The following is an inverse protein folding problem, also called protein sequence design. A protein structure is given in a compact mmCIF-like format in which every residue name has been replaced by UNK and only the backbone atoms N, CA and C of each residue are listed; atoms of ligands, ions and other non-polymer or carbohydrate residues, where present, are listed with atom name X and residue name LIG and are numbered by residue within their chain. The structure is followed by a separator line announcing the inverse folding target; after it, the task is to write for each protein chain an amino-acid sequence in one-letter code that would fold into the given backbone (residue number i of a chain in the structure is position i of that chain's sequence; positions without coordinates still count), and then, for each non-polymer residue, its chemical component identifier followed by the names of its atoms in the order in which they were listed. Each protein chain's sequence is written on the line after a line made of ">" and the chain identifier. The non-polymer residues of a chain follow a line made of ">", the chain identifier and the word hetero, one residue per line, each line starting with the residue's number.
data_IF_419964207428
#
_entry.id   IF_419964207428
#
_cell.length_a   1.000
_cell.length_b   1.000
_cell.length_c   1.000
_cell.angle_alpha   90.00
_cell.angle_beta   90.00
_cell.angle_gamma   90.00
#
_symmetry.space_group_name_H-M   'P 1'
#
loop_
_entity.id
_entity.type
_entity.pdbx_description
1 polymer ?
#
# COMPACT_ATOMS: atom_id res chain seq x y z
N UNK A 1 19.50 -4.15 -10.14
CA UNK A 1 19.38 -2.75 -10.13
C UNK A 1 17.61 -2.21 -10.72
N UNK A 2 16.52 -2.55 -10.47
CA UNK A 2 15.46 -2.28 -11.04
C UNK A 2 14.60 -1.77 -10.39
N UNK A 3 14.29 -0.52 -9.74
CA UNK A 3 12.97 -0.14 -8.46
C UNK A 3 12.86 1.49 -9.60
N UNK A 4 11.81 1.82 -9.61
CA UNK A 4 11.80 2.81 -10.28
C UNK A 4 10.91 3.52 -8.82
N UNK A 5 11.40 5.12 -8.73
CA UNK A 5 11.34 5.85 -7.82
C UNK A 5 10.20 7.17 -8.28
N UNK A 6 9.04 7.51 -8.04
CA UNK A 6 8.45 8.09 -8.07
C UNK A 6 8.08 9.02 -6.94
N UNK A 7 7.64 10.43 -7.40
CA UNK A 7 7.42 11.62 -6.41
C UNK A 7 5.70 11.84 -6.70
N UNK A 8 5.06 11.36 -7.39
CA UNK A 8 3.73 11.80 -7.48
C UNK A 8 2.74 10.26 -7.85
N UNK A 9 1.94 10.13 -6.98
CA UNK A 9 1.28 9.19 -6.59
C UNK A 9 0.42 8.41 -8.39
N UNK A 10 1.29 7.38 -8.94
CA UNK A 10 0.98 6.47 -9.70
C UNK A 10 -1.53 5.89 -10.03
N UNK A 11 -1.34 5.87 -11.19
CA UNK A 11 -2.42 5.82 -12.15
C UNK A 11 -2.58 4.71 -11.98
N UNK A 12 -1.73 3.86 -11.92
CA UNK A 12 -1.53 1.92 -12.04
C UNK A 12 -2.39 1.30 -11.19
N UNK A 13 -2.81 0.24 -11.10
CA UNK A 13 -3.00 -0.31 -10.49
C UNK A 13 -1.74 -1.42 -9.94
N UNK A 14 -1.69 -2.53 -8.73
CA UNK A 14 -0.60 -3.36 -8.50
C UNK A 14 -1.18 -4.64 -7.79
N UNK A 15 -0.57 -5.43 -7.80
CA UNK A 15 -1.17 -6.70 -7.22
C UNK A 15 -0.46 -6.70 -5.67
N UNK A 16 0.51 -6.25 -5.58
CA UNK A 16 0.94 -6.15 -4.03
C UNK A 16 1.05 -4.74 -3.76
N UNK A 17 1.00 -4.22 -2.39
CA UNK A 17 1.30 -3.20 -1.91
C UNK A 17 1.89 -3.44 -0.31
N UNK A 18 3.28 -2.70 -0.32
CA UNK A 18 3.83 -3.24 1.33
C UNK A 18 3.82 -1.77 1.89
N UNK A 19 3.17 -0.96 2.84
CA UNK A 19 3.49 -0.10 3.51
C UNK A 19 4.71 -0.27 4.55
N UNK A 20 6.10 0.42 4.27
CA UNK A 20 6.97 0.18 4.70
C UNK A 20 6.69 1.05 5.96
N UNK A 21 6.24 2.55 5.85
CA UNK A 21 6.32 3.26 6.95
C UNK A 21 5.22 4.22 7.47
N UNK A 22 4.69 4.64 8.73
CA UNK A 22 3.81 4.80 9.12
C UNK A 22 3.52 6.39 8.82
N UNK A 23 3.63 6.87 7.82
CA UNK A 23 3.01 8.45 7.72
C UNK A 23 1.78 8.77 7.70
N UNK A 24 1.23 9.78 8.19
CA UNK A 24 -0.12 9.92 8.64
C UNK A 24 -0.82 10.06 7.38
N UNK A 25 -0.13 10.66 6.19
CA UNK A 25 -0.90 10.86 4.67
C UNK A 25 -1.02 9.82 4.23
N UNK A 26 -0.30 8.36 4.71
CA UNK A 26 -1.18 7.07 4.06
C UNK A 26 -2.68 6.71 4.88
N UNK A 27 -2.88 7.38 5.76
CA UNK A 27 -3.89 6.81 6.86
C UNK A 27 -5.09 7.73 5.78
N UNK A 28 -4.99 8.39 5.09
CA UNK A 28 -6.02 9.34 3.94
C UNK A 28 -5.81 8.91 2.76
N UNK A 29 -5.02 7.81 2.49
CA UNK A 29 -4.85 7.53 0.76
C UNK A 29 -6.06 6.46 0.67
N UNK A 30 -6.64 6.42 -0.51
CA UNK A 30 -7.68 4.93 -0.78
C UNK A 30 -6.95 4.38 -1.79
N UNK A 31 -5.85 3.43 -0.35
CA UNK A 31 -5.36 2.21 -1.64
C UNK A 31 -6.17 1.43 -1.61
N UNK A 32 -7.21 1.32 -1.74
CA UNK A 32 -8.18 0.40 -2.63
C UNK A 32 -8.25 0.25 -3.90
N UNK A 33 -8.34 1.83 -4.39
CA UNK A 33 -7.96 2.45 -6.07
C UNK A 33 -7.25 2.26 -6.51
N UNK A 34 -5.60 1.49 -5.99
CA UNK A 34 -4.51 1.78 -6.55
C UNK A 34 -4.45 -0.80 -6.71
N UNK A 35 -5.17 -1.01 -6.31
CA UNK A 35 -5.04 -1.94 -5.81
C UNK A 35 -5.82 -3.14 -7.34
N UNK A 36 -5.35 -4.05 -7.83
CA UNK A 36 -6.38 -5.13 -8.76
C UNK A 36 -7.38 -5.88 -7.76
N UNK A 37 -8.02 -6.88 -8.34
CA UNK A 37 -9.22 -7.21 -8.58
C UNK A 37 -8.91 -8.69 -7.45
N UNK A 38 -7.18 -9.45 -7.65
CA UNK A 38 -6.66 -9.87 -6.53
C UNK A 38 -5.26 -9.40 -6.45
N UNK A 39 -5.42 -9.10 -5.29
CA UNK A 39 -4.28 -8.14 -4.27
C UNK A 39 -3.82 -8.89 -3.04
N UNK A 40 -2.24 -8.05 -2.71
CA UNK A 40 -2.44 -8.40 -1.11
C UNK A 40 -1.80 -7.20 -0.99
N UNK A 41 -1.74 -6.98 0.45
CA UNK A 41 -1.86 -5.65 1.25
C UNK A 41 -0.69 -6.01 2.20
N UNK A 42 0.43 -5.92 2.30
CA UNK A 42 1.13 -6.03 3.74
C UNK A 42 1.87 -4.77 4.38
N UNK A 43 1.46 -4.48 5.73
CA UNK A 43 1.57 -3.59 6.65
C UNK A 43 2.93 -3.63 7.37
N UNK A 44 4.19 -3.15 7.31
CA UNK A 44 5.21 -3.74 8.37
C UNK A 44 5.14 -3.24 9.56
N UNK A 45 4.00 -1.98 9.90
CA UNK A 45 4.14 -1.07 10.83
C UNK A 45 2.73 -1.04 11.75
N UNK A 46 2.11 -2.14 11.22
CA UNK A 46 0.51 -2.38 11.66
C UNK A 46 -0.24 -1.03 12.21
N UNK A 47 -0.12 -0.50 10.99
CA UNK A 47 -0.59 1.34 10.69
C UNK A 47 -2.26 1.10 10.83
N UNK A 48 -2.69 0.41 9.25
CA UNK A 48 -3.61 0.59 8.94
C UNK A 48 -4.92 -0.62 9.35
N UNK A 49 -5.86 -0.36 9.57
CA UNK A 49 -7.05 -1.08 9.72
C UNK A 49 -6.92 -2.22 9.54
N UNK A 50 -6.85 -3.44 10.36
CA UNK A 50 -6.91 -4.62 10.46
C UNK A 50 -7.72 -5.38 8.87
N UNK A 51 -8.90 -4.84 8.87
CA UNK A 51 -9.94 -4.74 7.94
C UNK A 51 -9.35 -5.11 6.61
N UNK A 52 -8.38 -4.05 6.15
CA UNK A 52 -7.95 -4.00 5.18
C UNK A 52 -6.45 -4.38 4.60
N UNK A 53 -5.89 -5.08 5.29
CA UNK A 53 -4.24 -5.89 5.45
C UNK A 53 -4.40 -7.26 5.27
N UNK A 54 -3.81 -8.10 4.96
CA UNK A 54 -3.84 -9.26 4.60
C UNK A 54 -2.64 -10.16 5.53
N UNK A 55 -1.71 -9.09 5.86
CA UNK A 55 -0.72 -9.44 6.35
C UNK A 55 -0.05 -8.43 7.54
N UNK A 56 0.49 -8.56 8.53
CA UNK A 56 1.27 -7.33 8.76
C UNK A 56 2.29 -7.98 10.43
N UNK A 57 3.09 -7.21 11.02
CA UNK A 57 4.22 -7.48 11.56
C UNK A 57 3.32 -6.81 13.31
#
# INVERSE_FOLDING_TARGET
>A
HNVEITTTLPKEQYDTIILAVAHKEFATLNIQTLLNPTNVIFDVKSFLPKEIVDGRL
#
